data_IF_799465124843
#
_entry.id   IF_799465124843
#
_cell.length_a   1.000
_cell.length_b   1.000
_cell.length_c   1.000
_cell.angle_alpha   90.00
_cell.angle_beta   90.00
_cell.angle_gamma   90.00
#
_symmetry.space_group_name_H-M   'P 1'
#
loop_
_entity.id
_entity.type
_entity.pdbx_description
1 polymer ?
#
# COMPACT_ATOMS: atom_id res chain seq x y z
N UNK A 1 0.06 -15.14 -14.31
CA UNK A 1 0.16 -13.64 -14.27
C UNK A 1 1.62 -13.29 -13.62
N UNK A 2 1.99 -12.14 -14.62
CA UNK A 2 3.57 -11.89 -14.09
C UNK A 2 3.37 -10.26 -13.69
N UNK A 3 3.51 -10.16 -12.36
CA UNK A 3 3.45 -8.38 -11.72
C UNK A 3 5.08 -8.42 -12.11
N UNK A 4 5.84 -7.49 -12.43
CA UNK A 4 6.80 -6.64 -12.72
C UNK A 4 6.64 -5.20 -11.89
N UNK A 5 7.85 -5.41 -10.62
CA UNK A 5 7.60 -3.81 -9.91
C UNK A 5 6.05 -3.75 -9.41
N UNK A 6 5.59 -2.08 -9.25
CA UNK A 6 4.19 -1.78 -8.73
C UNK A 6 3.37 -1.39 -9.80
N UNK A 7 3.55 -1.40 -11.04
CA UNK A 7 2.88 -0.85 -12.21
C UNK A 7 2.95 -1.38 -13.44
N UNK A 8 3.22 -2.63 -13.47
CA UNK A 8 3.14 -3.62 -14.81
C UNK A 8 3.01 -4.68 -14.71
N UNK A 9 1.66 -4.69 -15.09
CA UNK A 9 0.60 -6.28 -14.98
C UNK A 9 0.67 -6.79 -16.16
N UNK A 10 1.58 -8.10 -16.25
CA UNK A 10 1.40 -8.98 -17.51
C UNK A 10 1.07 -10.32 -18.12
N UNK A 11 0.01 -10.24 -18.55
CA UNK A 11 -0.55 -11.62 -18.79
C UNK A 11 0.14 -12.15 -19.81
N UNK A 12 1.13 -13.71 -19.07
CA UNK A 12 1.52 -14.39 -20.36
C UNK A 12 0.77 -15.50 -20.75
N UNK A 13 0.96 -15.59 -22.24
CA UNK A 13 0.06 -16.76 -22.89
C UNK A 13 0.93 -17.49 -23.18
N UNK A 14 0.58 -19.05 -22.80
CA UNK A 14 1.83 -19.85 -23.97
C UNK A 14 0.87 -20.28 -25.32
N UNK A 15 1.20 -20.39 -25.77
CA UNK A 15 0.72 -20.63 -27.41
C UNK A 15 0.59 -22.39 -27.51
N UNK A 16 1.23 -23.15 -26.67
CA UNK A 16 1.32 -24.57 -26.96
C UNK A 16 -0.13 -25.15 -26.02
N UNK A 17 -0.55 -24.40 -25.07
CA UNK A 17 -1.24 -24.57 -23.88
C UNK A 17 -2.69 -24.10 -24.37
N UNK A 18 -3.65 -24.83 -24.71
CA UNK A 18 -4.93 -24.56 -25.29
C UNK A 18 -5.85 -24.00 -24.01
N UNK A 19 -6.81 -23.18 -23.97
CA UNK A 19 -7.06 -22.51 -22.98
C UNK A 19 -7.22 -21.31 -22.04
N UNK A 20 -6.09 -20.45 -22.35
CA UNK A 20 -6.06 -19.58 -21.82
C UNK A 20 -6.99 -18.72 -22.68
N UNK A 21 -7.79 -17.36 -22.02
CA UNK A 21 -8.61 -16.49 -22.55
C UNK A 21 -7.58 -15.52 -22.93
N UNK A 22 -8.24 -14.71 -23.98
CA UNK A 22 -6.86 -13.68 -25.00
C UNK A 22 -7.49 -12.29 -24.54
N UNK A 23 -8.83 -11.74 -24.17
CA UNK A 23 -9.10 -10.93 -23.66
C UNK A 23 -9.59 -11.14 -21.64
N UNK A 24 -8.36 -10.38 -20.84
CA UNK A 24 -8.39 -10.55 -19.53
C UNK A 24 -8.31 -8.72 -19.45
N UNK A 25 -9.37 -8.32 -19.03
CA UNK A 25 -9.01 -7.13 -18.75
C UNK A 25 -8.21 -6.83 -17.52
N UNK A 26 -7.76 -5.40 -17.30
CA UNK A 26 -6.74 -5.13 -16.04
C UNK A 26 -7.06 -5.62 -14.95
N UNK A 27 -8.53 -5.15 -14.71
CA UNK A 27 -9.26 -5.66 -13.51
C UNK A 27 -9.54 -7.06 -13.18
N UNK A 28 -9.95 -7.68 -14.10
CA UNK A 28 -10.32 -9.63 -14.28
C UNK A 28 -9.02 -9.42 -13.43
N UNK A 29 -7.86 -9.41 -13.83
CA UNK A 29 -6.13 -9.40 -14.03
C UNK A 29 -6.12 -9.47 -12.01
N UNK A 30 -6.26 -8.46 -11.25
CA UNK A 30 -5.88 -7.57 -10.48
C UNK A 30 -7.11 -9.02 -9.17
N UNK A 31 -8.20 -8.40 -9.92
CA UNK A 31 -9.01 -9.62 -9.38
C UNK A 31 -8.66 -10.99 -9.13
N UNK A 32 -8.21 -11.87 -9.73
CA UNK A 32 -7.64 -13.67 -9.90
C UNK A 32 -6.34 -13.07 -9.09
N UNK A 33 -5.39 -12.37 -8.98
CA UNK A 33 -4.09 -12.24 -7.93
C UNK A 33 -4.81 -12.00 -6.56
N UNK A 34 -5.55 -11.44 -6.01
CA UNK A 34 -6.20 -10.81 -4.84
C UNK A 34 -7.10 -12.47 -4.53
N UNK A 35 -7.85 -12.78 -5.38
CA UNK A 35 -8.17 -14.23 -5.03
C UNK A 35 -7.04 -15.31 -4.24
N UNK A 36 -5.93 -15.46 -5.41
CA UNK A 36 -5.09 -16.13 -5.13
C UNK A 36 -4.25 -15.67 -3.51
N UNK A 37 -4.01 -14.86 -3.49
CA UNK A 37 -3.54 -14.28 -1.96
C UNK A 37 -4.12 -14.52 -0.86
N UNK A 38 -5.39 -15.85 -1.42
CA UNK A 38 -6.18 -15.93 0.08
C UNK A 38 -7.53 -14.49 0.56
N UNK A 39 -7.43 -13.61 -0.22
CA UNK A 39 -8.53 -12.62 -0.25
C UNK A 39 -9.79 -13.08 -0.98
N UNK A 40 -10.65 -13.65 -0.56
CA UNK A 40 -12.00 -14.50 -0.89
C UNK A 40 -12.47 -13.36 -1.55
N UNK A 41 -12.61 -13.11 -2.92
CA UNK A 41 -13.60 -12.16 -3.35
C UNK A 41 -14.87 -13.44 -3.87
N UNK A 42 -15.49 -13.63 -2.90
CA UNK A 42 -16.71 -14.49 -2.79
C UNK A 42 -17.29 -13.74 -3.66
N UNK A 43 -17.47 -14.42 -5.04
CA UNK A 43 -19.20 -14.41 -6.25
C UNK A 43 -20.00 -14.68 -5.66
N UNK A 44 -20.47 -14.05 -4.61
CA UNK A 44 -22.41 -14.34 -4.17
C UNK A 44 -23.10 -13.10 -4.16
N UNK A 45 -24.30 -12.92 -4.61
CA UNK A 45 -25.53 -12.11 -4.87
C UNK A 45 -25.56 -11.38 -3.20
N UNK A 46 -25.38 -10.53 -2.17
CA UNK A 46 -25.37 -10.03 -1.05
C UNK A 46 -24.24 -9.36 -0.19
N UNK A 47 -23.13 -9.24 -1.18
CA UNK A 47 -21.92 -7.80 -0.59
C UNK A 47 -22.99 -6.98 -0.45
N UNK A 48 -22.54 -6.21 0.33
CA UNK A 48 -23.27 -4.79 1.38
C UNK A 48 -21.80 -3.85 0.49
N UNK A 49 -22.66 -2.90 0.14
CA UNK A 49 -22.12 -1.79 -0.94
C UNK A 49 -20.92 -1.67 0.11
N UNK A 50 -20.95 -1.69 1.74
CA UNK A 50 -19.53 -1.08 2.06
C UNK A 50 -18.25 -2.10 1.69
N UNK A 51 -19.34 -3.84 1.72
CA UNK A 51 -17.88 -4.75 1.25
C UNK A 51 -17.47 -4.27 -0.54
N UNK A 52 -18.28 -3.66 -1.18
CA UNK A 52 -17.61 -3.33 -2.59
C UNK A 52 -16.57 -2.05 -2.32
N UNK A 53 -16.98 -1.44 -1.79
CA UNK A 53 -16.14 -0.23 -1.19
C UNK A 53 -14.99 -0.70 -0.68
N UNK A 54 -14.54 -1.55 0.25
CA UNK A 54 -13.75 -2.44 0.95
C UNK A 54 -12.53 -2.94 -0.36
N UNK A 55 -13.48 -3.55 -1.01
CA UNK A 55 -12.78 -4.45 -2.37
C UNK A 55 -11.73 -3.18 -2.96
N UNK A 56 -12.54 -2.10 -3.50
CA UNK A 56 -12.06 -0.87 -4.58
C UNK A 56 -11.07 -0.12 -3.86
N UNK A 57 -10.57 0.20 -2.13
CA UNK A 57 -9.93 0.74 -1.44
C UNK A 57 -8.76 -0.61 -1.75
N UNK A 58 -8.80 -1.76 -1.24
CA UNK A 58 -7.66 -2.72 -1.14
C UNK A 58 -7.22 -3.19 -2.37
N UNK A 59 -7.66 -2.90 -3.96
CA UNK A 59 -6.79 -2.98 -4.88
C UNK A 59 -6.22 -2.02 -5.46
N UNK A 60 -6.48 -0.63 -4.79
CA UNK A 60 -6.08 0.66 -5.00
C UNK A 60 -4.38 0.74 -4.01
N UNK A 61 -4.88 0.69 -3.13
CA UNK A 61 -4.04 0.18 -1.74
C UNK A 61 -2.38 -0.92 -1.89
N UNK A 62 -2.95 -1.77 -1.99
CA UNK A 62 -2.27 -2.80 -2.47
C UNK A 62 -1.08 -2.32 -3.63
N UNK A 63 -1.24 -1.92 -4.96
CA UNK A 63 0.20 -1.27 -5.04
C UNK A 63 1.23 -0.35 -4.75
N UNK A 64 0.22 0.26 -3.90
CA UNK A 64 1.19 1.68 -3.42
C UNK A 64 2.26 1.07 -1.85
N UNK A 65 1.47 0.20 -1.76
CA UNK A 65 2.15 -0.94 -0.10
C UNK A 65 3.45 -1.04 -0.95
N UNK A 66 3.24 -2.52 -1.75
CA UNK A 66 4.36 -2.69 -2.21
C UNK A 66 5.77 -1.43 -2.80
N UNK A 67 5.11 -0.16 -3.60
CA UNK A 67 5.64 0.30 -4.14
C UNK A 67 6.50 1.53 -2.88
N UNK A 68 6.06 1.16 -1.33
CA UNK A 68 6.42 1.93 -0.65
C UNK A 68 7.21 0.55 0.33
N UNK A 69 7.55 -0.27 0.11
CA UNK A 69 8.53 -1.19 0.64
C UNK A 69 9.82 -1.21 -0.19
N UNK A 70 9.39 -1.34 -1.67
CA UNK A 70 10.51 -1.09 -3.16
C UNK A 70 11.43 0.24 -2.19
N UNK A 71 10.89 1.26 -2.45
CA UNK A 71 11.29 2.35 -2.13
C UNK A 71 11.73 2.69 -0.04
N UNK A 72 11.51 2.16 0.60
CA UNK A 72 12.39 1.93 1.90
C UNK A 72 13.18 1.33 1.55
N UNK A 73 13.22 -0.07 0.89
CA UNK A 73 14.65 -0.72 0.43
C UNK A 73 15.62 -0.03 0.15
N UNK A 74 15.54 0.99 -1.27
CA UNK A 74 16.29 1.62 -2.04
C UNK A 74 16.13 2.75 -1.25
N UNK A 75 16.26 3.08 -0.23
CA UNK A 75 16.34 4.28 0.35
C UNK A 75 17.34 4.20 1.92
N UNK A 76 17.20 2.28 1.55
CA UNK A 76 18.11 1.80 2.75
C UNK A 76 17.54 2.09 4.40
N UNK A 77 15.78 2.37 3.83
CA UNK A 77 15.09 2.23 5.61
C UNK A 77 14.86 1.01 6.06
N UNK A 78 15.08 0.55 6.87
CA UNK A 78 14.67 -0.80 7.78
C UNK A 78 13.07 -1.00 8.15
N UNK A 79 12.50 -0.42 7.46
CA UNK A 79 11.11 -0.41 7.80
C UNK A 79 10.07 -1.07 6.53
N UNK A 80 9.09 -2.26 7.09
CA UNK A 80 8.36 -2.36 6.09
C UNK A 80 6.16 -2.38 6.35
N UNK A 81 6.32 -2.61 5.51
CA UNK A 81 4.64 -1.60 5.24
C UNK A 81 3.40 -2.97 4.74
N UNK A 82 2.74 -3.18 5.81
CA UNK A 82 1.76 -4.48 5.33
C UNK A 82 0.67 -4.04 5.67
N UNK A 83 -0.30 -4.28 4.63
CA UNK A 83 -2.32 -3.96 4.36
C UNK A 83 -2.45 -4.93 5.90
N UNK A 84 -3.75 -4.07 6.70
CA UNK A 84 -4.10 -4.89 7.68
C UNK A 84 -5.70 -4.02 7.52
N UNK A 85 -6.81 -5.28 7.69
CA UNK A 85 -8.22 -5.09 7.40
C UNK A 85 -8.46 -4.79 9.03
N UNK A 86 -8.99 -3.25 9.29
CA UNK A 86 -9.35 -3.07 11.06
C UNK A 86 -11.22 -3.27 11.12
N UNK A 87 -11.73 -4.31 11.70
CA UNK A 87 -13.12 -4.49 12.06
C UNK A 87 -13.46 -3.23 13.01
N UNK A 88 -14.53 -2.97 13.23
CA UNK A 88 -15.20 -1.70 14.43
C UNK A 88 -14.53 -2.67 15.87
N UNK A 89 -14.97 -3.52 16.05
CA UNK A 89 -14.75 -4.52 17.11
C UNK A 89 -13.12 -3.97 17.62
N UNK A 90 -12.39 -4.58 16.89
CA UNK A 90 -10.56 -4.25 17.11
C UNK A 90 -10.73 -2.58 17.62
N UNK A 91 -11.42 -1.64 16.86
CA UNK A 91 -11.22 -0.22 17.36
C UNK A 91 -11.74 0.12 18.66
N UNK A 92 -12.78 -1.19 19.04
CA UNK A 92 -13.28 -0.76 20.31
C UNK A 92 -14.80 -0.18 20.29
N UNK A 93 -15.18 -0.68 18.64
CA UNK A 93 -16.64 0.24 18.44
C UNK A 93 -17.32 -0.67 18.23
N UNK A 94 -18.80 -1.05 18.79
CA UNK A 94 -19.65 -1.54 18.41
C UNK A 94 -20.43 -1.88 17.44
N UNK A 95 -20.31 -0.71 16.48
CA UNK A 95 -20.79 -0.39 15.51
C UNK A 95 -19.61 0.12 14.21
N UNK A 96 -19.64 -0.21 12.51
CA UNK A 96 -19.24 0.65 11.87
C UNK A 96 -18.95 -0.27 10.66
N UNK A 97 -17.99 -0.01 10.14
CA UNK A 97 -17.18 -0.91 8.82
C UNK A 97 -15.90 -1.25 8.94
N UNK A 98 -15.67 -2.11 8.31
CA UNK A 98 -14.54 -2.47 8.45
C UNK A 98 -13.48 -1.42 7.46
N UNK A 99 -11.96 -0.89 7.87
CA UNK A 99 -11.52 0.09 7.12
C UNK A 99 -10.27 -0.63 6.85
N UNK A 100 -9.54 -0.31 6.17
CA UNK A 100 -8.25 -0.72 5.41
C UNK A 100 -7.51 0.11 6.36
N UNK A 101 -6.08 -0.23 7.07
CA UNK A 101 -5.20 0.59 8.00
C UNK A 101 -3.79 -0.15 6.96
N UNK A 102 -2.76 -0.07 7.04
CA UNK A 102 -1.21 0.14 7.20
C UNK A 102 -0.23 -0.34 8.46
N UNK A 103 0.21 -1.37 8.73
CA UNK A 103 0.81 -1.84 9.79
C UNK A 103 2.33 -1.16 9.04
N UNK A 104 3.62 -0.55 9.98
CA UNK A 104 4.48 -0.22 9.76
C UNK A 104 5.26 -0.74 10.71
N UNK A 105 6.25 -2.00 10.27
CA UNK A 105 7.12 -2.63 11.12
C UNK A 105 8.48 -1.97 10.68
N UNK A 106 8.77 -1.00 11.79
CA UNK A 106 10.42 -1.00 12.20
C UNK A 106 11.48 -1.98 12.40
N UNK A 107 12.05 -2.65 11.52
CA UNK A 107 12.75 -3.70 11.73
C UNK A 107 13.80 -3.61 12.61
N UNK A 108 14.50 -2.09 12.76
CA UNK A 108 15.95 -1.88 13.85
C UNK A 108 15.04 -1.89 15.46
N UNK A 109 14.28 -1.76 15.81
CA UNK A 109 13.70 -1.68 16.96
C UNK A 109 12.42 -2.34 17.46
N UNK A 110 11.98 -3.19 16.73
CA UNK A 110 10.95 -3.83 16.32
C UNK A 110 9.35 -4.01 16.55
N UNK A 111 9.33 -2.17 16.48
CA UNK A 111 8.18 -1.79 16.97
C UNK A 111 7.37 -1.73 15.54
N UNK A 112 6.05 -1.74 16.05
CA UNK A 112 4.85 -2.05 15.17
C UNK A 112 4.08 -0.67 15.12
N UNK A 113 3.83 0.38 14.27
CA UNK A 113 2.71 1.39 14.22
C UNK A 113 1.36 0.80 13.29
N UNK A 114 0.00 1.31 13.43
CA UNK A 114 -0.86 0.73 12.79
C UNK A 114 -1.28 2.57 12.37
N UNK A 115 -1.02 2.51 10.73
CA UNK A 115 -1.24 3.99 10.26
C UNK A 115 -3.02 3.73 9.68
N UNK A 116 -4.03 4.54 9.64
CA UNK A 116 -4.81 4.82 8.65
C UNK A 116 -4.36 5.44 7.83
N UNK A 117 -5.65 4.86 6.59
CA UNK A 117 -5.09 5.58 4.64
C UNK A 117 -4.27 6.88 4.97
N UNK A 118 -5.52 7.61 5.21
CA UNK A 118 -4.59 9.13 4.85
C UNK A 118 -3.48 9.37 5.64
N UNK A 119 -3.54 8.62 6.88
CA UNK A 119 -1.86 9.28 7.42
C UNK A 119 -0.95 8.36 6.54
N UNK A 120 -1.01 6.91 5.93
CA UNK A 120 0.04 6.31 5.16
C UNK A 120 0.03 7.05 3.88
N UNK A 121 -0.62 7.73 3.20
CA UNK A 121 -0.91 8.33 1.68
C UNK A 121 -0.04 9.84 1.74
N UNK A 122 0.18 10.13 2.99
CA UNK A 122 0.72 11.67 3.31
C UNK A 122 1.89 11.01 3.44
N UNK A 123 2.54 10.30 4.16
CA UNK A 123 4.29 9.78 4.25
C UNK A 123 4.55 8.86 2.84
N UNK A 124 3.32 8.48 2.17
CA UNK A 124 3.77 8.08 0.69
C UNK A 124 4.21 8.77 -0.67
N UNK A 125 3.49 9.91 -0.67
CA UNK A 125 3.82 11.20 -1.06
C UNK A 125 5.26 11.53 -0.86
N UNK A 126 5.53 12.00 0.43
CA UNK A 126 6.98 12.36 1.10
C UNK A 126 8.10 11.31 0.41
N UNK A 127 7.94 10.06 0.73
CA UNK A 127 8.85 9.26 0.50
C UNK A 127 9.06 9.14 -0.86
N UNK A 128 7.93 9.69 -1.89
CA UNK A 128 8.13 9.45 -3.40
C UNK A 128 9.03 10.93 -3.85
N UNK A 129 8.69 11.80 -3.01
CA UNK A 129 9.34 13.16 -3.57
C UNK A 129 11.02 12.89 -3.20
N UNK A 130 11.15 11.98 -1.88
CA UNK A 130 12.79 11.53 -1.60
C UNK A 130 13.50 10.93 -2.41
N UNK A 131 12.30 9.94 -3.06
CA UNK A 131 12.80 8.94 -4.45
C UNK A 131 14.14 9.78 -5.27
N UNK A 132 13.03 10.54 -6.02
CA UNK A 132 12.95 10.75 -6.91
C UNK A 132 14.08 11.95 -7.09
N UNK A 133 14.48 13.20 -5.66
CA UNK A 133 15.10 13.63 -5.51
C UNK A 133 16.98 13.08 -5.63
N UNK A 134 16.29 11.77 -4.86
CA UNK A 134 18.13 10.33 -5.16
C UNK A 134 18.12 10.41 -6.94
N UNK A 135 17.35 9.86 -7.36
CA UNK A 135 17.39 9.79 -8.83
C UNK A 135 17.97 10.70 -9.76
N UNK A 136 17.33 12.15 -9.33
CA UNK A 136 18.18 13.26 -9.99
C UNK A 136 19.43 13.43 -9.34
N UNK A 137 19.91 12.57 -8.27
CA UNK A 137 21.42 13.47 -7.90
C UNK A 137 22.14 14.66 -7.65
N UNK A 138 20.39 15.18 -6.80
CA UNK A 138 20.42 16.30 -5.81
C UNK A 138 20.74 15.76 -3.95
N UNK A 139 22.27 16.41 -3.73
CA UNK A 139 22.39 16.22 -2.21
C UNK A 139 21.38 16.71 -2.12
N UNK A 140 20.03 15.89 -1.45
CA UNK A 140 18.65 16.56 -0.43
C UNK A 140 19.24 16.89 1.06
N UNK A 141 19.85 18.30 1.13
CA UNK A 141 20.28 18.45 2.22
C UNK A 141 18.76 18.45 3.63
N UNK A 142 18.25 17.75 3.91
CA UNK A 142 17.50 17.53 4.21
C UNK A 142 17.64 17.69 6.37
N UNK A 143 17.54 18.32 6.91
CA UNK A 143 17.60 18.79 8.18
C UNK A 143 17.36 17.79 9.38
N UNK A 144 18.15 16.86 10.02
CA UNK A 144 17.82 15.94 10.58
C UNK A 144 16.83 15.40 11.25
N UNK A 145 15.85 16.63 11.07
CA UNK A 145 14.87 16.47 11.46
C UNK A 145 13.69 15.36 11.25
N UNK A 146 13.95 15.26 9.19
CA UNK A 146 12.98 14.07 8.67
C UNK A 146 13.49 12.48 9.09
N UNK A 147 14.58 12.07 9.79
CA UNK A 147 14.76 10.72 10.52
C UNK A 147 13.22 10.69 11.32
N UNK A 148 12.97 11.44 12.21
CA UNK A 148 11.82 11.37 12.78
C UNK A 148 10.34 11.35 11.94
N UNK A 149 10.09 11.49 10.19
CA UNK A 149 9.24 10.98 9.65
C UNK A 149 8.62 10.37 9.61
N UNK A 150 9.30 9.02 9.79
CA UNK A 150 8.93 7.71 9.24
C UNK A 150 8.34 6.73 10.62
N UNK A 151 8.88 7.62 11.47
CA UNK A 151 8.45 6.19 13.31
C UNK A 151 7.62 7.32 14.31
N UNK A 152 7.20 8.34 13.83
CA UNK A 152 6.40 9.31 15.43
C UNK A 152 5.05 9.59 14.75
N UNK A 153 4.58 9.47 16.22
CA UNK A 153 3.11 9.58 16.40
C UNK A 153 2.87 11.09 16.65
N UNK A 154 4.04 11.89 15.97
CA UNK A 154 3.49 13.45 16.77
C UNK A 154 3.35 14.26 15.46
N UNK A 155 2.30 14.81 15.66
CA UNK A 155 1.66 15.90 14.59
C UNK A 155 2.53 17.40 14.50
N UNK A 156 3.50 17.28 14.66
CA UNK A 156 4.38 18.45 15.00
C UNK A 156 5.59 18.93 13.99
N UNK A 157 5.02 18.13 12.57
CA UNK A 157 5.42 18.82 11.21
C UNK A 157 4.11 18.81 10.65
N UNK A 158 3.34 20.18 10.76
CA UNK A 158 2.50 20.62 10.17
C UNK A 158 3.20 22.14 9.99
N UNK A 159 3.62 23.07 9.57
CA UNK A 159 4.45 23.82 9.24
C UNK A 159 5.83 24.06 9.28
N UNK A 160 6.09 23.74 7.68
CA UNK A 160 7.13 24.45 7.00
C UNK A 160 6.65 25.40 6.12
N UNK A 161 6.20 26.57 6.65
CA UNK A 161 5.83 28.01 6.00
C UNK A 161 6.47 28.25 4.51
N UNK A 162 5.47 27.97 3.34
CA UNK A 162 5.94 29.14 2.48
C UNK A 162 5.90 30.52 2.45
N UNK A 163 7.00 31.26 2.56
CA UNK A 163 7.14 32.54 2.09
C UNK A 163 8.03 32.87 1.15
#
# INVERSE_FOLDING_TARGET
>A
RVLFGGNHLYVFNNPTKSGAKKDITYEEAQKEIAQGAGISISNEDGKSKADMILEEELISMMPLVYRANAMAVELKRNVKFELVLVSPEMRGLHEGLTEIWVSVHNLVEDTRFMWEKARFMNRYYGMQEMYENKIDGEDWNMPKVCREFLLTASPRCYFISFF
#
